data_IF_435041859693
#
_entry.id   IF_435041859693
#
_cell.length_a   1.000
_cell.length_b   1.000
_cell.length_c   1.000
_cell.angle_alpha   90.00
_cell.angle_beta   90.00
_cell.angle_gamma   90.00
#
_symmetry.space_group_name_H-M   'P 1'
#
loop_
_entity.id
_entity.type
_entity.pdbx_description
1 polymer ?
#
# COMPACT_ATOMS: atom_id res chain seq x y z
N UNK A 1 -2.85 3.16 -2.76
CA UNK A 1 -2.84 4.92 -2.89
C UNK A 1 -0.57 4.25 -2.14
N UNK A 2 -0.07 4.63 -2.17
CA UNK A 2 1.19 5.53 -1.55
C UNK A 2 1.34 6.46 -1.04
N UNK A 3 0.14 6.52 0.64
CA UNK A 3 0.02 7.93 1.16
C UNK A 3 1.26 8.50 1.59
N UNK A 4 1.79 9.31 0.78
CA UNK A 4 3.01 10.53 1.13
C UNK A 4 2.49 11.18 2.04
N UNK A 5 2.49 11.01 2.91
CA UNK A 5 2.48 11.76 4.34
C UNK A 5 3.80 12.79 4.56
N UNK A 6 3.67 13.52 3.88
CA UNK A 6 4.69 15.01 4.16
C UNK A 6 4.21 15.63 5.25
N UNK A 7 4.75 16.09 6.16
CA UNK A 7 4.54 17.34 6.94
C UNK A 7 4.89 18.79 6.39
N UNK A 8 3.36 19.44 6.47
CA UNK A 8 3.57 21.12 6.30
C UNK A 8 4.18 21.88 6.75
N UNK A 9 4.84 22.88 5.53
CA UNK A 9 6.15 23.63 6.10
C UNK A 9 5.72 24.55 7.41
N UNK A 10 4.44 24.55 8.11
CA UNK A 10 4.25 25.57 9.07
C UNK A 10 3.97 24.65 10.63
N UNK A 11 4.72 23.58 10.62
CA UNK A 11 4.08 22.98 12.48
C UNK A 11 5.81 23.06 13.40
N UNK A 12 5.21 24.24 14.42
CA UNK A 12 6.46 24.35 15.05
C UNK A 12 6.26 22.87 16.02
N UNK A 13 7.69 22.63 16.14
CA UNK A 13 8.77 21.69 16.78
C UNK A 13 7.72 21.75 18.25
N UNK A 14 7.39 20.47 18.18
CA UNK A 14 6.54 20.45 19.55
C UNK A 14 7.80 19.17 20.48
N UNK A 15 8.95 19.38 20.05
CA UNK A 15 10.30 18.65 21.05
C UNK A 15 11.30 19.27 21.24
N UNK A 16 11.85 19.50 22.01
CA UNK A 16 13.63 19.60 22.16
C UNK A 16 14.09 19.30 20.66
N UNK A 17 14.11 18.20 20.39
CA UNK A 17 15.18 17.18 19.73
C UNK A 17 14.82 18.06 18.39
N UNK A 18 13.98 18.34 17.83
CA UNK A 18 14.04 18.91 16.65
C UNK A 18 14.63 20.07 15.87
N UNK A 19 15.50 20.71 16.95
CA UNK A 19 16.56 21.66 16.72
C UNK A 19 17.72 21.50 15.98
N UNK A 20 18.40 20.25 16.48
CA UNK A 20 19.15 19.53 15.48
C UNK A 20 19.41 19.74 14.59
N UNK A 21 20.59 19.87 13.50
CA UNK A 21 20.33 19.52 12.29
C UNK A 21 20.72 17.71 12.44
N UNK A 22 19.98 17.00 11.91
CA UNK A 22 19.98 15.71 12.75
C UNK A 22 20.60 15.30 10.85
N UNK A 23 21.52 14.52 10.29
CA UNK A 23 21.99 13.63 9.30
C UNK A 23 20.89 13.44 8.37
N UNK A 24 20.79 14.45 7.53
CA UNK A 24 19.84 13.88 6.40
C UNK A 24 20.87 12.99 5.32
N UNK A 25 20.76 12.28 4.84
CA UNK A 25 21.03 11.30 4.05
C UNK A 25 20.91 11.83 2.68
N UNK A 26 22.10 12.06 1.71
CA UNK A 26 21.79 12.57 0.20
C UNK A 26 20.88 11.50 -0.66
N UNK A 27 21.05 10.43 -0.80
CA UNK A 27 20.26 9.28 -1.10
C UNK A 27 18.59 9.54 -0.01
N UNK A 28 17.74 9.28 -1.26
CA UNK A 28 15.94 9.58 -0.95
C UNK A 28 16.01 8.01 -0.26
N UNK A 29 15.84 8.14 0.72
CA UNK A 29 15.16 7.11 1.80
C UNK A 29 13.68 6.84 1.74
N UNK A 30 13.04 5.59 1.93
CA UNK A 30 11.50 5.20 1.59
C UNK A 30 11.88 4.03 2.54
N UNK A 31 10.63 3.83 3.52
CA UNK A 31 10.87 3.45 4.35
C UNK A 31 9.66 2.02 3.84
N UNK A 32 9.75 0.60 4.33
CA UNK A 32 9.09 0.05 3.84
C UNK A 32 8.54 -0.63 5.02
N UNK A 33 7.02 -0.78 4.70
CA UNK A 33 6.64 -1.11 6.22
C UNK A 33 6.28 -2.43 5.55
N UNK A 34 6.33 -3.65 5.79
CA UNK A 34 5.93 -5.05 5.27
C UNK A 34 6.53 -6.40 5.85
N UNK A 35 6.75 -7.41 5.69
CA UNK A 35 7.13 -8.15 6.29
C UNK A 35 7.96 -9.12 5.53
N UNK A 36 9.16 -9.77 6.00
CA UNK A 36 10.41 -10.08 5.52
C UNK A 36 10.51 -10.01 3.72
N UNK A 37 9.55 -11.36 3.76
CA UNK A 37 9.15 -11.89 2.08
C UNK A 37 8.56 -11.08 1.31
N UNK A 38 7.61 -10.46 1.99
CA UNK A 38 7.02 -8.78 1.03
C UNK A 38 8.15 -8.34 0.98
N UNK A 39 8.93 -7.88 1.59
CA UNK A 39 10.32 -6.78 1.72
C UNK A 39 10.83 -6.94 0.68
N UNK A 40 11.30 -7.53 0.78
CA UNK A 40 12.70 -8.81 -0.33
C UNK A 40 12.03 -8.80 -1.57
N UNK A 41 10.55 -9.20 -1.49
CA UNK A 41 10.66 -9.71 -3.16
C UNK A 41 9.86 -7.70 -3.30
N UNK A 42 9.82 -7.01 -2.83
CA UNK A 42 9.19 -5.83 -3.42
C UNK A 42 10.77 -5.23 -3.80
N UNK A 43 11.90 -4.74 -3.07
CA UNK A 43 13.18 -4.29 -3.27
C UNK A 43 13.46 -5.16 -4.27
N UNK A 44 13.72 -6.42 -4.26
CA UNK A 44 14.64 -7.31 -5.48
C UNK A 44 14.00 -6.75 -6.31
N UNK A 45 12.61 -6.02 -7.18
CA UNK A 45 12.26 -5.67 -8.31
C UNK A 45 12.75 -4.54 -8.43
N UNK A 46 13.44 -3.59 -7.56
CA UNK A 46 13.47 -2.50 -7.87
C UNK A 46 15.07 -2.16 -8.55
N UNK A 47 14.88 -1.83 -9.92
CA UNK A 47 15.86 -1.42 -10.33
C UNK A 47 16.96 -0.29 -10.14
N UNK A 48 17.90 -0.35 -10.07
CA UNK A 48 19.17 1.09 -9.80
C UNK A 48 18.49 0.93 -7.95
N UNK A 49 17.97 0.61 -7.05
CA UNK A 49 17.81 1.33 -6.04
C UNK A 49 18.55 -0.01 -4.76
N UNK A 50 19.40 0.73 -3.85
CA UNK A 50 19.51 0.19 -2.59
C UNK A 50 18.77 -0.48 -1.46
N UNK A 51 18.75 -1.14 -0.71
CA UNK A 51 18.56 -1.88 0.68
C UNK A 51 19.29 -1.63 2.07
N UNK A 52 18.26 -0.73 2.65
CA UNK A 52 18.84 -0.67 4.20
C UNK A 52 18.16 -2.12 5.03
N UNK A 53 18.29 -2.74 5.37
CA UNK A 53 17.51 -3.95 6.28
C UNK A 53 18.52 -4.69 6.89
N UNK A 54 17.51 -5.68 7.82
CA UNK A 54 18.60 -6.19 8.54
C UNK A 54 19.47 -7.39 8.08
N UNK A 55 19.98 -7.95 8.91
CA UNK A 55 20.93 -9.02 9.10
C UNK A 55 20.83 -10.30 8.27
N UNK A 56 19.28 -10.69 8.64
CA UNK A 56 18.83 -11.72 8.46
C UNK A 56 18.29 -11.76 6.97
N UNK A 57 17.95 -10.44 6.40
CA UNK A 57 17.27 -10.22 4.79
C UNK A 57 18.08 -10.31 3.59
N UNK A 58 17.49 -11.39 3.29
CA UNK A 58 17.97 -12.02 1.66
C UNK A 58 17.29 -10.67 0.55
N UNK A 59 18.22 -9.87 0.13
CA UNK A 59 18.24 -9.19 -1.15
C UNK A 59 19.17 -9.23 -1.93
N UNK A 60 18.90 -9.05 -2.90
CA UNK A 60 19.78 -8.88 -4.78
C UNK A 60 20.54 -8.14 -4.87
N UNK A 61 19.79 -6.72 -4.47
CA UNK A 61 20.09 -5.39 -4.66
C UNK A 61 21.47 -4.67 -3.67
N UNK A 62 21.70 -3.78 -4.37
CA UNK A 62 23.10 -3.88 -2.89
C UNK A 62 22.44 -2.77 -1.94
N UNK A 63 23.07 -3.62 -0.79
CA UNK A 63 22.91 -3.16 0.36
C UNK A 63 23.27 -3.27 1.94
N UNK A 64 23.26 -2.36 2.41
CA UNK A 64 24.22 -2.03 3.93
C UNK A 64 22.75 -2.83 5.04
N UNK A 65 23.37 -3.70 5.95
CA UNK A 65 22.30 -3.71 7.43
C UNK A 65 22.96 -3.16 8.21
N UNK A 66 21.36 -2.97 8.89
CA UNK A 66 21.47 -1.96 10.18
C UNK A 66 21.32 -3.02 11.77
N UNK A 67 22.03 -3.47 11.46
CA UNK A 67 21.95 -5.30 12.93
C UNK A 67 20.76 -6.07 12.55
N UNK A 68 21.04 -7.24 13.80
CA UNK A 68 19.51 -8.09 13.65
C UNK A 68 18.35 -7.81 14.06
N UNK A 69 17.26 -8.12 12.96
CA UNK A 69 15.54 -8.14 13.08
C UNK A 69 15.55 -8.26 14.84
N UNK A 70 15.88 -8.54 15.62
CA UNK A 70 15.59 -8.77 16.76
C UNK A 70 16.03 -8.10 18.23
N UNK A 71 17.52 -7.28 17.67
CA UNK A 71 17.72 -6.77 18.44
C UNK A 71 18.05 -5.15 17.91
N UNK A 72 17.01 -4.49 19.28
CA UNK A 72 16.66 -2.82 18.74
C UNK A 72 17.91 -2.38 19.37
N UNK A 73 19.01 -2.91 20.30
CA UNK A 73 20.28 -2.04 20.36
C UNK A 73 21.25 -2.11 19.46
N UNK A 74 21.75 -3.13 18.41
CA UNK A 74 22.48 -3.30 17.18
C UNK A 74 22.02 -2.24 16.29
N UNK A 75 20.80 -2.09 15.74
CA UNK A 75 19.42 -1.29 15.28
C UNK A 75 20.10 0.27 15.63
N UNK A 76 19.80 0.30 16.67
CA UNK A 76 20.18 2.07 17.28
C UNK A 76 21.94 2.41 17.08
N UNK A 77 22.72 1.20 17.38
CA UNK A 77 24.16 1.65 17.02
C UNK A 77 24.59 1.46 15.26
N UNK A 78 24.10 0.92 15.21
CA UNK A 78 24.21 0.76 14.03
C UNK A 78 23.86 1.86 12.54
N UNK A 79 22.49 2.01 13.06
CA UNK A 79 21.26 3.18 11.59
C UNK A 79 22.33 4.14 11.61
N UNK A 80 23.11 4.34 11.92
CA UNK A 80 23.71 6.48 11.50
C UNK A 80 24.88 5.78 10.67
N UNK A 81 25.80 4.79 10.82
CA UNK A 81 26.64 3.96 10.35
C UNK A 81 26.24 3.55 8.64
N UNK A 82 25.15 3.28 8.44
CA UNK A 82 24.39 2.42 7.80
C UNK A 82 24.14 3.40 6.43
N UNK A 83 23.41 4.37 7.25
CA UNK A 83 23.06 5.73 6.34
C UNK A 83 24.19 6.32 5.78
N UNK A 84 25.61 6.63 6.35
CA UNK A 84 26.57 7.50 5.57
C UNK A 84 27.23 6.28 4.48
N UNK A 85 27.13 4.66 5.45
CA UNK A 85 27.50 4.30 4.18
C UNK A 85 26.87 3.68 2.55
N UNK A 86 25.51 4.12 2.77
CA UNK A 86 24.88 4.14 1.79
C UNK A 86 25.30 5.37 1.18
N UNK A 87 25.03 6.27 1.54
CA UNK A 87 25.55 7.58 0.91
C UNK A 87 26.89 7.92 0.41
N UNK A 88 28.23 6.89 0.82
CA UNK A 88 29.34 6.60 0.50
C UNK A 88 29.30 5.86 -1.09
N UNK A 89 28.53 5.10 -1.03
CA UNK A 89 27.94 3.91 -2.13
C UNK A 89 27.24 4.90 -3.51
N UNK A 90 27.15 6.08 -3.09
CA UNK A 90 26.23 6.84 -4.02
C UNK A 90 24.74 6.21 -4.50
N UNK A 91 24.27 5.56 -3.50
CA UNK A 91 23.16 5.65 -3.41
C UNK A 91 21.69 6.70 -3.74
N UNK A 92 20.98 6.67 -4.66
CA UNK A 92 20.30 7.61 -4.83
C UNK A 92 19.01 7.27 -4.25
N UNK A 93 18.58 6.22 -4.33
CA UNK A 93 17.20 5.70 -3.73
C UNK A 93 17.81 4.19 -2.71
N UNK A 94 16.62 4.21 -1.39
CA UNK A 94 17.40 3.29 -0.34
C UNK A 94 15.90 3.19 -0.08
N UNK A 95 15.24 1.81 -0.13
CA UNK A 95 14.46 0.91 0.20
C UNK A 95 14.86 0.31 1.79
N UNK A 96 14.39 1.01 2.93
CA UNK A 96 14.36 0.45 4.22
C UNK A 96 13.44 -0.04 4.89
N UNK A 97 13.61 -1.27 5.52
CA UNK A 97 12.50 -2.51 6.69
C UNK A 97 12.87 -1.84 7.48
N UNK A 98 11.35 -1.31 7.61
CA UNK A 98 10.54 -0.55 8.84
C UNK A 98 11.16 -1.43 10.06
N UNK A 99 11.89 -0.75 11.46
CA UNK A 99 11.96 -1.35 12.80
C UNK A 99 10.89 -1.81 13.03
N UNK A 100 10.70 -2.25 14.87
CA UNK A 100 9.66 -2.63 15.44
C UNK A 100 9.44 -0.75 15.94
N UNK A 101 7.88 -0.54 16.54
CA UNK A 101 7.36 0.68 16.71
C UNK A 101 7.42 0.70 17.67
N UNK A 102 7.89 -0.34 18.64
CA UNK A 102 7.85 -0.58 20.41
C UNK A 102 9.10 -0.23 21.21
N UNK A 103 8.93 -0.10 22.28
CA UNK A 103 10.14 0.11 22.84
C UNK A 103 11.58 1.01 22.69
N UNK A 104 12.52 -0.03 22.99
CA UNK A 104 13.65 0.77 22.41
C UNK A 104 14.22 1.07 20.76
N UNK A 105 13.25 0.35 20.11
CA UNK A 105 13.45 0.31 18.80
C UNK A 105 12.22 1.58 18.30
N UNK A 106 11.65 1.73 19.17
CA UNK A 106 10.71 3.33 18.84
C UNK A 106 11.76 4.50 18.58
N UNK A 107 12.98 4.55 19.04
CA UNK A 107 14.14 5.60 18.46
C UNK A 107 14.64 5.38 17.77
N UNK A 108 14.85 3.84 16.96
CA UNK A 108 15.88 3.67 15.96
C UNK A 108 14.96 3.95 14.75
N UNK A 109 13.29 3.65 15.10
CA UNK A 109 12.16 3.91 13.98
C UNK A 109 12.11 5.46 13.59
N UNK A 110 12.28 6.61 15.23
CA UNK A 110 11.97 7.72 15.02
C UNK A 110 13.60 8.84 14.22
N UNK A 111 14.30 8.03 14.33
CA UNK A 111 15.57 8.09 13.28
C UNK A 111 15.16 7.89 11.61
N UNK A 112 14.85 7.02 12.07
CA UNK A 112 14.93 6.19 10.43
C UNK A 112 13.58 6.92 9.65
N UNK A 113 12.42 7.36 10.05
CA UNK A 113 11.23 8.06 9.82
C UNK A 113 11.77 9.70 9.11
N UNK A 114 12.39 10.22 9.88
CA UNK A 114 13.40 11.35 9.62
C UNK A 114 14.26 11.53 8.70
N UNK A 115 15.05 10.86 8.60
CA UNK A 115 15.90 10.14 7.62
C UNK A 115 14.68 9.98 5.96
N UNK A 116 14.08 9.23 6.40
CA UNK A 116 12.83 9.21 5.10
C UNK A 116 12.35 10.54 4.85
N UNK A 117 12.59 11.92 5.37
CA UNK A 117 11.45 12.25 5.47
C UNK A 117 9.90 12.52 5.36
N UNK A 118 9.93 11.37 6.34
CA UNK A 118 8.21 10.74 6.70
C UNK A 118 8.10 9.84 5.53
N UNK A 119 8.34 9.62 4.15
CA UNK A 119 7.71 8.46 3.43
C UNK A 119 7.92 7.16 3.50
N UNK A 120 6.95 6.48 3.49
CA UNK A 120 6.61 5.12 4.16
C UNK A 120 5.67 4.49 2.95
N UNK A 121 5.79 3.23 1.92
CA UNK A 121 5.40 2.60 1.74
C UNK A 121 4.65 1.21 2.21
N UNK A 122 3.62 1.45 2.69
CA UNK A 122 2.90 0.44 3.45
C UNK A 122 2.41 -0.73 2.39
N UNK A 123 2.61 -1.86 2.42
CA UNK A 123 2.44 -3.21 1.92
C UNK A 123 2.10 -4.43 2.74
N UNK A 124 1.37 -3.61 4.09
CA UNK A 124 1.01 -4.84 5.21
C UNK A 124 -0.59 -5.20 5.02
N UNK A 125 -1.10 -4.06 4.14
CA UNK A 125 -2.59 -4.14 3.29
C UNK A 125 -2.55 -4.43 1.81
N UNK A 126 -3.65 -5.17 1.73
CA UNK A 126 -3.50 -5.25 -0.06
C UNK A 126 -3.92 -4.13 -0.69
N UNK A 127 -3.40 -3.92 -2.10
CA UNK A 127 -3.24 -2.99 -2.37
C UNK A 127 -4.53 -3.17 -3.24
N UNK A 128 -5.73 -2.17 -3.47
CA UNK A 128 -7.25 -2.09 -4.43
C UNK A 128 -6.68 -0.83 -5.11
N UNK A 129 -6.98 -1.43 -6.39
CA UNK A 129 -6.42 -0.42 -7.25
C UNK A 129 -8.23 -0.37 -8.10
N UNK A 130 -9.04 1.04 -7.97
CA UNK A 130 -10.18 1.41 -8.64
C UNK A 130 -9.89 2.09 -9.97
N UNK A 131 -11.17 1.04 -11.14
CA UNK A 131 -10.50 1.34 -12.55
C UNK A 131 -11.91 1.38 -12.58
N UNK A 132 -11.76 2.75 -13.53
CA UNK A 132 -13.24 3.94 -13.73
C UNK A 132 -12.98 4.11 -15.22
N UNK A 133 -13.83 4.22 -15.40
CA UNK A 133 -14.26 5.09 -16.98
C UNK A 133 -15.74 4.91 -18.11
N UNK A 134 -15.58 5.70 -19.05
CA UNK A 134 -16.95 5.49 -20.27
C UNK A 134 -16.54 3.78 -20.60
N UNK A 135 -17.91 3.51 -21.26
CA UNK A 135 -18.16 2.54 -22.14
C UNK A 135 -17.13 2.40 -22.86
N UNK A 136 -16.25 0.89 -23.73
CA UNK A 136 -15.21 1.29 -24.55
C UNK A 136 -13.73 1.55 -24.29
N UNK A 137 -13.76 2.63 -23.23
CA UNK A 137 -12.38 2.86 -22.61
C UNK A 137 -11.35 1.52 -22.60
N UNK A 138 -11.67 0.56 -22.51
CA UNK A 138 -10.56 -0.39 -22.25
C UNK A 138 -10.31 -1.06 -21.26
N UNK A 139 -11.64 -0.70 -20.10
CA UNK A 139 -11.13 -1.44 -19.03
C UNK A 139 -11.04 -2.93 -18.85
N UNK A 140 -11.68 -3.72 -19.88
CA UNK A 140 -11.77 -5.27 -19.50
C UNK A 140 -10.16 -5.09 -19.48
N UNK A 141 -9.75 -5.07 -21.07
CA UNK A 141 -8.41 -4.97 -21.06
C UNK A 141 -7.35 -4.98 -20.38
N UNK A 142 -7.66 -3.57 -19.38
CA UNK A 142 -6.32 -3.26 -18.36
C UNK A 142 -6.73 -4.56 -17.29
N UNK A 143 -7.99 -5.08 -16.91
CA UNK A 143 -8.49 -5.88 -16.36
C UNK A 143 -8.07 -7.35 -16.54
N UNK A 144 -7.75 -7.62 -17.54
CA UNK A 144 -7.62 -9.32 -18.07
C UNK A 144 -5.74 -8.43 -18.03
N UNK A 145 -4.96 -8.01 -18.46
CA UNK A 145 -3.27 -7.70 -18.05
C UNK A 145 -3.42 -7.91 -16.72
N UNK A 146 -4.08 -7.11 -15.77
CA UNK A 146 -3.60 -7.10 -14.39
C UNK A 146 -3.88 -8.44 -14.02
N UNK A 147 -5.05 -9.59 -14.35
CA UNK A 147 -5.36 -11.02 -14.14
C UNK A 147 -4.11 -11.80 -14.20
N UNK A 148 -3.63 -11.58 -15.43
CA UNK A 148 -2.25 -12.26 -16.46
C UNK A 148 -0.99 -12.17 -15.27
N UNK A 149 -1.37 -10.92 -14.63
CA UNK A 149 0.19 -10.41 -13.41
C UNK A 149 -0.58 -11.07 -12.17
N UNK A 150 -1.53 -11.66 -11.88
CA UNK A 150 -1.75 -12.24 -10.42
C UNK A 150 -2.66 -11.47 -9.97
N UNK A 151 -2.84 -10.19 -10.40
CA UNK A 151 -3.95 -9.52 -9.22
C UNK A 151 -5.33 -9.87 -9.58
N UNK A 152 -5.92 -9.87 -8.21
CA UNK A 152 -7.43 -10.43 -8.29
C UNK A 152 -8.55 -9.62 -9.01
N UNK A 153 -9.48 -9.54 -9.50
CA UNK A 153 -10.33 -8.74 -10.33
C UNK A 153 -11.43 -8.84 -9.88
N UNK A 154 -12.26 -8.15 -9.50
CA UNK A 154 -13.44 -7.76 -8.83
C UNK A 154 -14.07 -6.98 -10.19
N UNK A 155 -14.87 -7.23 -10.86
CA UNK A 155 -16.08 -7.22 -11.41
C UNK A 155 -17.08 -6.64 -10.78
N UNK A 156 -17.50 -5.41 -10.74
CA UNK A 156 -19.02 -5.10 -9.67
C UNK A 156 -20.14 -5.45 -10.60
N UNK A 157 -20.18 -5.06 -11.82
CA UNK A 157 -21.58 -6.00 -12.64
C UNK A 157 -21.29 -7.19 -12.28
N UNK A 158 -20.34 -8.27 -12.39
CA UNK A 158 -20.92 -9.73 -12.23
C UNK A 158 -21.03 -10.30 -10.98
N UNK A 159 -20.69 -9.48 -9.94
CA UNK A 159 -20.73 -9.51 -8.69
C UNK A 159 -22.67 -9.45 -8.12
N UNK A 160 -23.50 -8.04 -9.04
CA UNK A 160 -24.40 -7.79 -8.71
C UNK A 160 -25.12 -8.94 -9.47
N UNK A 161 -24.41 -9.37 -10.71
CA UNK A 161 -25.37 -10.34 -11.14
C UNK A 161 -25.17 -11.48 -10.12
N UNK A 162 -24.21 -11.82 -10.15
CA UNK A 162 -24.54 -13.34 -8.91
C UNK A 162 -25.18 -12.90 -7.64
N UNK A 163 -24.93 -12.38 -7.19
CA UNK A 163 -25.73 -11.95 -5.58
C UNK A 163 -27.54 -11.65 -6.24
N UNK A 164 -27.97 -11.21 -7.01
CA UNK A 164 -29.59 -11.53 -8.04
C UNK A 164 -29.68 -13.11 -8.14
N UNK A 165 -28.85 -14.05 -8.72
CA UNK A 165 -29.06 -15.07 -9.09
C UNK A 165 -28.82 -15.87 -7.60
N UNK A 166 -28.22 -15.46 -6.28
CA UNK A 166 -28.01 -16.15 -5.71
C UNK A 166 -28.78 -16.37 -4.19
N UNK A 167 -29.10 -14.64 -4.40
CA UNK A 167 -29.02 -14.42 -2.62
C UNK A 167 -31.00 -14.19 -3.06
N UNK A 168 -31.68 -15.13 -2.39
CA UNK A 168 -33.30 -15.22 -2.41
C UNK A 168 -33.62 -14.29 -1.36
N UNK A 169 -33.31 -13.75 -0.29
CA UNK A 169 -33.25 -12.68 0.57
C UNK A 169 -33.88 -11.17 0.02
N UNK A 170 -32.87 -10.78 -0.29
CA UNK A 170 -32.42 -9.71 -1.46
C UNK A 170 -33.37 -9.96 -2.73
N UNK A 171 -33.52 -10.66 -3.36
CA UNK A 171 -34.73 -10.75 -4.32
C UNK A 171 -36.11 -10.35 -3.64
N UNK A 172 -36.47 -11.48 -2.90
CA UNK A 172 -37.37 -11.32 -1.63
C UNK A 172 -38.08 -9.44 -1.78
N UNK A 173 -36.44 -9.00 -0.92
CA UNK A 173 -36.94 -7.50 -0.57
C UNK A 173 -37.02 -6.45 -1.55
N UNK A 174 -36.49 -6.69 -2.63
CA UNK A 174 -36.59 -5.93 -3.46
C UNK A 174 -37.85 -6.14 -4.37
N UNK A 175 -38.50 -7.48 -4.58
CA UNK A 175 -40.10 -7.15 -5.25
C UNK A 175 -40.91 -6.56 -4.20
N UNK A 176 -40.81 -6.53 -2.37
CA UNK A 176 -41.40 -6.63 -1.59
C UNK A 176 -41.38 -4.72 -2.00
N UNK A 177 -40.25 -4.12 -2.07
CA UNK A 177 -40.21 -2.29 -2.35
C UNK A 177 -40.68 -1.96 -3.92
N UNK A 178 -40.07 -2.89 -4.44
CA UNK A 178 -40.55 -2.67 -6.21
C UNK A 178 -41.55 -3.37 -7.47
N UNK A 179 -42.18 -4.09 -6.35
CA UNK A 179 -43.08 -4.98 -6.59
C UNK A 179 -42.45 -5.95 -7.98
N UNK A 180 -43.16 -6.61 -8.65
CA UNK A 180 -43.01 -7.92 -9.70
C UNK A 180 -41.81 -7.45 -10.90
N UNK A 181 -40.69 -7.70 -10.08
CA UNK A 181 -39.52 -6.99 -10.87
C UNK A 181 -39.01 -8.18 -11.39
N UNK A 182 -39.49 -9.55 -11.86
CA UNK A 182 -39.11 -11.26 -11.74
C UNK A 182 -39.48 -11.25 -12.85
N UNK A 183 -38.37 -12.20 -13.60
CA UNK A 183 -39.06 -12.98 -15.19
C UNK A 183 -38.45 -14.18 -14.73
N UNK A 184 -38.79 -15.21 -14.54
CA UNK A 184 -38.26 -16.44 -14.74
C UNK A 184 -37.70 -17.04 -12.85
N UNK A 185 -38.45 -16.35 -12.38
CA UNK A 185 -37.74 -16.43 -11.16
C UNK A 185 -36.65 -15.94 -10.73
N UNK A 186 -35.90 -14.84 -11.44
CA UNK A 186 -34.59 -14.59 -11.40
C UNK A 186 -35.31 -12.45 -11.70
N UNK A 187 -34.19 -11.72 -10.80
CA UNK A 187 -33.89 -10.40 -11.36
C UNK A 187 -34.42 -9.74 -12.57
N UNK A 188 -35.32 -9.13 -13.15
CA UNK A 188 -35.44 -8.66 -14.51
C UNK A 188 -34.63 -7.09 -14.60
N UNK A 189 -33.37 -7.16 -14.64
CA UNK A 189 -32.62 -6.09 -14.39
C UNK A 189 -33.71 -4.82 -15.24
N UNK A 190 -34.09 -5.20 -16.75
CA UNK A 190 -35.15 -4.19 -17.06
C UNK A 190 -36.32 -3.50 -17.34
N UNK A 191 -36.57 -4.33 -15.80
CA UNK A 191 -38.35 -4.15 -15.38
C UNK A 191 -37.27 -3.14 -14.20
N UNK A 192 -36.77 -3.31 -13.14
CA UNK A 192 -36.16 -2.76 -12.14
C UNK A 192 -35.48 -1.64 -12.62
N UNK A 193 -34.75 -1.29 -13.46
CA UNK A 193 -34.14 -0.18 -14.46
C UNK A 193 -34.95 0.80 -14.94
N UNK A 194 -36.71 0.15 -15.48
CA UNK A 194 -37.66 0.87 -16.07
C UNK A 194 -38.34 1.99 -14.68
N UNK A 195 -38.39 1.24 -13.59
CA UNK A 195 -38.83 1.88 -12.46
C UNK A 195 -37.27 2.66 -11.43
N UNK A 196 -36.49 2.27 -11.07
CA UNK A 196 -35.66 3.38 -10.62
C UNK A 196 -34.94 4.28 -11.20
N UNK A 197 -34.80 4.17 -12.64
CA UNK A 197 -34.34 5.24 -13.41
C UNK A 197 -35.61 6.39 -13.98
N UNK A 198 -36.37 5.62 -14.17
CA UNK A 198 -37.83 6.98 -14.36
C UNK A 198 -38.43 7.33 -12.93
N UNK A 199 -38.86 7.22 -11.54
CA UNK A 199 -38.65 7.50 -10.69
C UNK A 199 -38.12 9.04 -10.62
N UNK A 200 -38.94 10.03 -10.63
CA UNK A 200 -38.14 11.36 -10.95
C UNK A 200 -38.37 12.19 -9.53
N UNK A 201 -38.87 11.92 -8.68
CA UNK A 201 -38.61 11.98 -6.70
C UNK A 201 -37.72 13.03 -6.41
#
# INVERSE_FOLDING_TARGET
NAVLHGMKDNETAASPGMKYKHYAPKARVVIVDADRKTYENFVNNQKGAFALCFDEDEVSVPRVNYGSENDDLSQARELFDALRRLDEMGAKIVYARIPRTTGVAMAVYNRLIRAAAFTIIDLTKPFTLGLTGQSGAGKSYICKKLKERGFNIIDCDEVVKNIYDTDKTLVKSLCDEFGDITTDGKIDRKKLGSIVFNDKS
#
